data_IF_013362695379
#
_entry.id   IF_013362695379
#
_cell.length_a   1.000
_cell.length_b   1.000
_cell.length_c   1.000
_cell.angle_alpha   90.00
_cell.angle_beta   90.00
_cell.angle_gamma   90.00
#
_symmetry.space_group_name_H-M   'P 1'
#
loop_
_entity.id
_entity.type
_entity.pdbx_description
1 polymer ?
#
# COMPACT_ATOMS: atom_id res chain seq x y z
N UNK A 1 -21.72 13.28 6.45
CA UNK A 1 -21.23 12.58 7.86
C UNK A 1 -20.27 10.78 7.17
N UNK A 2 -21.50 10.26 6.81
CA UNK A 2 -20.80 9.10 6.07
C UNK A 2 -19.48 9.17 5.02
N UNK A 3 -20.05 9.76 3.93
CA UNK A 3 -18.82 9.83 2.79
C UNK A 3 -17.71 10.65 3.54
N UNK A 4 -17.77 11.37 4.53
CA UNK A 4 -15.97 11.70 4.99
C UNK A 4 -15.62 10.60 5.40
N UNK A 5 -16.30 9.71 6.25
CA UNK A 5 -15.60 8.79 7.40
C UNK A 5 -15.29 7.63 6.03
N UNK A 6 -16.09 7.75 4.68
CA UNK A 6 -15.59 6.69 4.21
C UNK A 6 -14.30 7.24 3.04
N UNK A 7 -14.58 9.10 3.51
CA UNK A 7 -12.93 9.27 1.83
C UNK A 7 -11.71 8.90 3.61
N UNK A 8 -12.20 9.43 4.63
CA UNK A 8 -11.13 9.04 5.24
C UNK A 8 -10.41 7.99 5.58
N UNK A 9 -11.32 6.58 5.72
CA UNK A 9 -10.87 5.32 5.84
C UNK A 9 -10.09 4.33 4.24
N UNK A 10 -10.59 5.16 3.20
CA UNK A 10 -10.00 4.80 2.28
C UNK A 10 -8.40 5.56 1.91
N UNK A 11 -8.54 7.20 2.71
CA UNK A 11 -7.28 7.53 2.58
C UNK A 11 -6.28 7.17 3.42
N UNK A 12 -6.56 6.67 4.79
CA UNK A 12 -5.74 5.68 5.85
C UNK A 12 -5.56 4.04 4.96
N UNK A 13 -6.70 3.81 4.39
CA UNK A 13 -5.95 2.55 3.54
C UNK A 13 -5.22 2.94 2.51
N UNK A 14 -5.52 3.74 1.50
CA UNK A 14 -4.10 4.28 0.62
C UNK A 14 -2.86 4.56 1.56
N UNK A 15 -2.65 4.80 2.73
CA UNK A 15 -1.61 5.59 3.38
C UNK A 15 -0.51 4.55 3.95
N UNK A 16 -1.23 3.20 4.51
CA UNK A 16 -1.16 2.25 4.93
C UNK A 16 -0.41 0.79 3.25
N UNK A 17 -1.51 1.04 2.36
CA UNK A 17 -0.86 0.25 1.44
C UNK A 17 0.54 0.81 0.98
N UNK A 18 0.63 2.20 0.51
CA UNK A 18 1.37 3.19 -0.13
C UNK A 18 3.03 2.92 1.02
N UNK A 19 2.59 2.65 2.62
CA UNK A 19 3.75 2.64 3.59
C UNK A 19 4.62 0.58 3.01
N UNK A 20 3.41 -0.35 2.89
CA UNK A 20 3.63 -1.71 2.18
C UNK A 20 4.77 -1.63 0.92
N UNK A 21 4.30 -0.85 0.16
CA UNK A 21 5.45 -0.74 -0.88
C UNK A 21 6.18 -0.53 -0.66
N UNK A 22 6.33 1.06 -0.37
CA UNK A 22 7.58 1.42 -0.24
C UNK A 22 8.54 0.30 0.97
N UNK A 23 8.21 -0.44 1.88
CA UNK A 23 8.50 -1.63 2.85
C UNK A 23 9.35 -2.56 2.09
N UNK A 24 8.66 -2.74 0.82
CA UNK A 24 8.79 -3.93 -0.55
C UNK A 24 9.97 -3.35 -1.17
N UNK A 25 9.70 -1.95 -1.45
CA UNK A 25 11.09 -1.92 -2.49
C UNK A 25 12.14 -1.29 -1.37
N UNK A 26 11.80 -0.92 -0.43
CA UNK A 26 13.19 -0.72 0.64
C UNK A 26 13.75 -2.29 1.07
N UNK A 27 13.26 -3.33 0.96
CA UNK A 27 13.61 -4.96 0.77
C UNK A 27 14.26 -5.21 0.11
N UNK A 28 14.36 -5.04 -1.55
CA UNK A 28 14.64 -5.14 -2.81
C UNK A 28 15.66 -3.99 -2.62
N UNK A 29 15.94 -2.63 -2.12
CA UNK A 29 16.95 -1.94 -2.22
C UNK A 29 17.72 -2.02 -1.37
N UNK A 30 19.46 -2.99 -1.39
CA UNK A 30 20.36 -3.13 -0.55
C UNK A 30 20.78 -2.10 0.45
N UNK A 31 20.08 -0.66 0.20
CA UNK A 31 20.60 0.93 1.30
C UNK A 31 19.33 1.27 1.85
N UNK A 32 18.20 0.34 2.05
CA UNK A 32 17.02 1.14 2.54
C UNK A 32 17.03 1.28 4.37
N UNK A 33 16.32 1.84 4.73
CA UNK A 33 16.37 2.57 6.18
C UNK A 33 15.41 1.27 6.83
N UNK A 34 16.32 0.82 8.10
CA UNK A 34 16.10 -0.32 8.60
C UNK A 34 14.50 -0.19 8.92
N UNK A 35 13.73 0.50 9.56
CA UNK A 35 12.54 0.52 9.59
C UNK A 35 11.92 0.70 8.55
N UNK A 36 11.71 0.60 7.53
CA UNK A 36 11.05 0.49 5.82
C UNK A 36 11.16 -0.82 5.72
N UNK A 37 11.98 -1.92 5.80
CA UNK A 37 12.73 -2.79 5.70
C UNK A 37 11.13 -3.52 6.51
N UNK A 38 11.42 -3.39 7.78
CA UNK A 38 10.52 -3.70 8.58
C UNK A 38 8.96 -4.02 8.31
N UNK A 39 8.81 -2.86 7.54
CA UNK A 39 7.52 -2.76 6.74
C UNK A 39 6.74 -3.75 5.99
N UNK A 40 8.46 -3.96 4.82
CA UNK A 40 8.76 -4.90 4.17
C UNK A 40 7.94 -6.35 4.07
N UNK A 41 9.25 -6.73 5.48
CA UNK A 41 8.35 -8.25 5.92
C UNK A 41 7.50 -8.04 6.44
N UNK A 42 6.40 -7.21 6.80
CA UNK A 42 4.97 -7.01 7.01
C UNK A 42 4.04 -7.59 5.63
N UNK A 43 4.84 -6.51 4.97
CA UNK A 43 3.84 -6.64 3.25
C UNK A 43 4.23 -8.00 2.94
N UNK A 44 5.29 -8.56 2.96
CA UNK A 44 5.16 -9.66 2.21
C UNK A 44 4.66 -10.57 2.76
N UNK A 45 4.12 -10.69 4.05
CA UNK A 45 3.04 -11.57 4.49
C UNK A 45 2.23 -11.32 4.22
N UNK A 46 1.57 -10.27 3.92
CA UNK A 46 0.50 -9.85 3.25
C UNK A 46 -0.17 -9.73 1.68
N UNK A 47 1.05 -10.17 0.91
CA UNK A 47 1.40 -10.89 -0.51
C UNK A 47 0.77 -12.07 -0.41
N UNK A 48 1.63 -12.71 0.25
CA UNK A 48 1.56 -14.32 0.48
C UNK A 48 0.39 -15.03 0.63
N UNK A 49 -0.47 -14.06 1.98
CA UNK A 49 -1.95 -14.16 2.29
C UNK A 49 -2.64 -13.82 1.29
N UNK A 50 -2.53 -13.13 0.39
CA UNK A 50 -3.24 -12.80 -0.88
C UNK A 50 -3.19 -13.81 -1.98
N UNK A 51 -2.47 -14.94 -2.15
CA UNK A 51 -2.15 -15.84 -2.90
C UNK A 51 -1.11 -15.04 -4.16
N UNK A 52 -0.43 -14.10 -3.53
CA UNK A 52 0.75 -13.62 -4.90
C UNK A 52 2.24 -13.90 -4.17
N UNK A 53 2.62 -14.62 -3.43
CA UNK A 53 3.54 -15.67 -3.47
C UNK A 53 4.73 -16.21 -4.39
N UNK A 54 3.69 -16.40 -5.36
CA UNK A 54 4.48 -16.41 -7.20
C UNK A 54 4.78 -15.61 -7.77
N UNK A 55 4.99 -14.33 -7.40
CA UNK A 55 5.22 -13.17 -7.73
C UNK A 55 6.34 -12.21 -7.67
N UNK A 56 7.53 -12.37 -8.87
CA UNK A 56 9.00 -11.52 -8.25
C UNK A 56 8.16 -10.39 -7.52
N UNK A 57 9.46 -10.34 -6.05
CA UNK A 57 8.73 -9.32 -5.29
C UNK A 57 8.86 -7.68 -6.34
N UNK A 58 9.41 -7.59 -7.33
CA UNK A 58 9.47 -6.08 -8.10
C UNK A 58 7.96 -6.03 -7.98
N UNK A 59 7.30 -7.19 -9.10
CA UNK A 59 6.11 -7.42 -9.57
C UNK A 59 4.88 -7.58 -8.40
N UNK A 60 5.07 -7.49 -6.66
CA UNK A 60 4.45 -7.28 -5.81
C UNK A 60 4.76 -5.89 -5.70
N UNK A 61 5.75 -5.15 -5.71
CA UNK A 61 5.68 -3.63 -4.74
C UNK A 61 5.00 -2.99 -5.92
N UNK A 62 4.99 -2.97 -7.41
CA UNK A 62 3.99 -3.04 -8.32
C UNK A 62 2.69 -2.74 -8.02
N UNK A 63 2.04 -4.01 -7.83
CA UNK A 63 0.86 -4.14 -7.34
C UNK A 63 -0.01 -3.35 -6.44
N UNK A 64 0.69 -3.27 -5.44
CA UNK A 64 0.75 -2.72 -4.42
C UNK A 64 0.26 -1.35 -4.65
N UNK A 65 1.85 -0.80 -5.62
CA UNK A 65 1.46 0.55 -5.79
C UNK A 65 -0.09 1.04 -6.55
N UNK A 66 -0.41 0.15 -7.63
CA UNK A 66 -1.67 0.08 -8.16
C UNK A 66 -2.79 0.26 -7.49
N UNK A 67 -2.91 -0.80 -6.15
CA UNK A 67 -3.85 -0.81 -5.75
C UNK A 67 -3.84 0.56 -4.67
N UNK A 68 -2.86 1.24 -4.10
CA UNK A 68 -2.41 2.51 -3.16
C UNK A 68 -3.08 3.86 -4.73
N UNK A 69 -2.57 3.82 -5.46
CA UNK A 69 -3.05 4.58 -6.42
C UNK A 69 -4.70 4.20 -6.91
N UNK A 70 -5.03 3.12 -7.21
CA UNK A 70 -6.69 3.55 -6.93
C UNK A 70 -7.17 3.62 -5.77
N UNK A 71 -6.86 2.87 -4.80
CA UNK A 71 -7.58 4.09 -3.27
C UNK A 71 -7.18 4.89 -3.18
N UNK A 72 -6.50 6.28 -3.77
CA UNK A 72 -6.05 7.42 -3.21
C UNK A 72 -6.96 8.00 -4.48
N UNK A 73 -7.02 7.06 -5.54
CA UNK A 73 -7.98 7.77 -6.48
C UNK A 73 -9.64 8.19 -5.93
N UNK A 74 -10.11 6.99 -5.22
CA UNK A 74 -11.56 6.49 -4.95
C UNK A 74 -12.00 7.37 -3.55
N UNK A 75 -10.43 7.85 -2.60
CA UNK A 75 -10.67 8.56 -1.36
C UNK A 75 -10.55 9.80 -2.23
N UNK A 76 -9.95 10.55 -3.23
CA UNK A 76 -10.12 12.08 -3.65
C UNK A 76 -11.58 11.80 -4.53
N UNK A 77 -12.50 11.06 -5.33
CA UNK A 77 -13.50 10.73 -5.95
C UNK A 77 -14.74 11.07 -5.13
N UNK A 78 -14.25 10.57 -3.68
CA UNK A 78 -15.72 10.64 -2.41
C UNK A 78 -15.75 11.41 -1.82
N UNK A 79 -14.27 12.16 -1.87
CA UNK A 79 -13.88 13.35 -1.19
C UNK A 79 -15.15 14.45 -0.94
N UNK A 80 -16.16 14.74 0.00
CA UNK A 80 -17.08 15.71 0.25
C UNK A 80 -17.08 16.94 -0.61
N UNK A 81 -17.48 17.94 -1.64
CA UNK A 81 -17.17 19.09 -1.90
C UNK A 81 -18.05 20.09 -1.25
N UNK A 82 -19.07 20.00 -0.75
CA UNK A 82 -20.35 21.08 0.09
C UNK A 82 -19.74 21.94 1.21
#
# INVERSE_FOLDING_TARGET
MLLLLLSVLLFLTAAALGLLALGLFSSLASNGPLWLRSLGVLGAGAVQGAGLGGLSGVAQAFTLVLLTSLTAGLAAFVKPRA
#
